data_IF_957751891243
#
_entry.id   IF_957751891243
#
_cell.length_a   1.000
_cell.length_b   1.000
_cell.length_c   1.000
_cell.angle_alpha   90.00
_cell.angle_beta   90.00
_cell.angle_gamma   90.00
#
_symmetry.space_group_name_H-M   'P 1'
#
loop_
_entity.id
_entity.type
_entity.pdbx_description
1 polymer ?
#
# COMPACT_ATOMS: atom_id res chain seq x y z
N UNK A 1 40.60 24.15 -26.90
CA UNK A 1 39.23 25.03 -25.94
C UNK A 1 37.81 24.38 -25.94
N UNK A 2 37.65 24.32 -26.79
CA UNK A 2 35.83 23.27 -27.35
C UNK A 2 36.08 22.04 -25.73
N UNK A 3 36.87 21.16 -26.38
CA UNK A 3 36.74 19.92 -25.48
C UNK A 3 36.51 20.47 -23.96
N UNK A 4 37.43 21.30 -23.34
CA UNK A 4 37.02 21.67 -21.88
C UNK A 4 35.89 22.44 -21.98
N UNK A 5 35.10 23.11 -22.89
CA UNK A 5 33.86 23.78 -22.19
C UNK A 5 32.90 22.48 -22.68
N UNK A 6 32.50 21.65 -23.35
CA UNK A 6 31.41 20.39 -23.50
C UNK A 6 31.65 19.76 -22.40
N UNK A 7 33.11 19.37 -21.78
CA UNK A 7 32.98 18.64 -20.49
C UNK A 7 32.16 19.21 -19.45
N UNK A 8 32.94 20.43 -19.31
CA UNK A 8 31.82 21.40 -18.38
C UNK A 8 30.47 21.51 -18.16
N UNK A 9 30.12 21.87 -19.68
CA UNK A 9 28.72 22.17 -19.81
C UNK A 9 27.99 20.45 -19.52
N UNK A 10 28.35 19.30 -19.22
CA UNK A 10 27.82 17.97 -19.47
C UNK A 10 28.25 17.91 -17.85
N UNK A 11 29.23 18.46 -17.34
CA UNK A 11 29.13 18.29 -15.68
C UNK A 11 28.33 18.91 -14.94
N UNK A 12 27.95 20.28 -15.40
CA UNK A 12 26.97 21.07 -15.05
C UNK A 12 25.55 20.47 -14.93
N UNK A 13 25.31 20.18 -16.44
CA UNK A 13 23.88 19.06 -16.61
C UNK A 13 23.84 18.09 -15.89
N UNK A 14 24.83 17.26 -15.45
CA UNK A 14 24.79 16.19 -14.41
C UNK A 14 24.44 16.56 -13.07
N UNK A 15 25.22 17.54 -12.21
CA UNK A 15 25.10 18.16 -11.33
C UNK A 15 23.71 18.49 -11.39
N UNK A 16 22.82 19.27 -12.01
CA UNK A 16 21.55 19.69 -12.17
C UNK A 16 20.50 18.62 -12.28
N UNK A 17 20.72 17.62 -12.62
CA UNK A 17 20.01 16.39 -12.61
C UNK A 17 19.79 15.78 -11.80
N UNK A 18 21.17 15.67 -10.35
CA UNK A 18 21.31 14.80 -9.47
C UNK A 18 20.53 15.63 -8.43
N UNK A 19 19.67 17.05 -8.62
CA UNK A 19 19.15 17.57 -7.38
C UNK A 19 17.39 17.08 -7.76
N UNK A 20 17.08 16.77 -8.69
CA UNK A 20 16.08 16.26 -8.66
C UNK A 20 15.53 15.35 -8.19
N UNK A 21 14.75 15.24 -6.93
CA UNK A 21 14.31 14.48 -6.10
C UNK A 21 13.57 13.55 -7.01
N UNK A 22 13.95 12.03 -6.70
CA UNK A 22 13.03 10.59 -7.52
C UNK A 22 12.21 10.83 -6.90
N UNK A 23 10.97 11.03 -7.16
CA UNK A 23 9.29 10.94 -6.10
C UNK A 23 9.10 9.31 -6.50
N UNK A 24 9.74 9.03 -5.39
CA UNK A 24 9.03 7.71 -5.43
C UNK A 24 7.55 7.50 -5.51
N UNK A 25 6.62 7.09 -6.02
CA UNK A 25 5.37 7.34 -5.75
C UNK A 25 5.10 6.39 -4.38
N UNK A 26 4.46 6.68 -3.69
CA UNK A 26 3.71 5.68 -2.22
C UNK A 26 3.43 4.85 -2.47
N UNK A 27 4.00 3.35 -2.44
CA UNK A 27 2.71 2.52 -2.48
C UNK A 27 2.19 2.38 -1.39
N UNK A 28 0.91 2.58 -1.21
CA UNK A 28 -0.04 2.42 0.25
C UNK A 28 -0.18 1.10 0.56
N UNK A 29 0.30 0.47 1.69
CA UNK A 29 0.07 -0.44 2.40
C UNK A 29 -2.12 -0.79 2.46
N UNK A 30 -2.35 -1.29 1.99
CA UNK A 30 -3.65 -1.67 2.41
C UNK A 30 -4.30 -2.94 2.83
N UNK A 31 -4.69 -3.17 4.15
CA UNK A 31 -5.46 -4.44 3.99
C UNK A 31 -6.83 -4.29 4.44
N UNK A 32 -7.27 -5.07 4.02
CA UNK A 32 -8.91 -5.17 4.20
C UNK A 32 -9.03 -6.28 5.04
N UNK A 33 -9.98 -6.00 5.84
CA UNK A 33 -10.83 -6.77 6.95
C UNK A 33 -11.56 -7.14 6.51
N UNK A 34 -12.57 -8.48 6.58
CA UNK A 34 -13.44 -8.99 6.09
C UNK A 34 -14.08 -10.35 7.22
N UNK A 35 -15.20 -10.50 7.32
CA UNK A 35 -15.55 -11.22 8.08
C UNK A 35 -15.74 -13.17 7.06
N UNK A 36 -16.08 -13.61 8.11
CA UNK A 36 -16.66 -15.38 6.96
C UNK A 36 -18.03 -15.70 6.30
N UNK A 37 -18.60 -14.19 6.09
CA UNK A 37 -19.28 -14.42 5.32
C UNK A 37 -18.90 -14.20 3.51
N UNK A 38 -19.65 -15.41 3.21
CA UNK A 38 -18.98 -15.58 1.83
C UNK A 38 -19.30 -14.40 0.58
N UNK A 39 -20.38 -13.82 1.16
CA UNK A 39 -20.70 -12.44 -0.04
C UNK A 39 -19.62 -11.40 0.53
N UNK A 40 -19.86 -10.74 1.28
CA UNK A 40 -18.19 -10.32 1.63
C UNK A 40 -16.93 -10.60 1.74
N UNK A 41 -16.93 -12.12 1.71
CA UNK A 41 -15.42 -12.17 1.24
C UNK A 41 -15.35 -12.35 -0.16
N UNK A 42 -16.29 -12.77 -0.91
CA UNK A 42 -15.94 -12.90 -2.30
C UNK A 42 -15.88 -11.28 -2.92
N UNK A 43 -16.54 -10.19 -2.03
CA UNK A 43 -16.19 -8.97 -2.56
C UNK A 43 -14.63 -8.31 -2.42
N UNK A 44 -14.12 -8.74 -1.11
CA UNK A 44 -13.09 -8.59 -0.49
C UNK A 44 -12.06 -8.78 -1.61
N UNK A 45 -11.72 -10.27 -1.95
CA UNK A 45 -10.84 -10.74 -2.97
C UNK A 45 -10.85 -10.03 -3.80
N UNK A 46 -11.66 -9.84 -4.31
CA UNK A 46 -11.54 -8.91 -6.20
C UNK A 46 -11.32 -7.23 -5.76
N UNK A 47 -12.04 -6.69 -4.48
CA UNK A 47 -11.12 -5.65 -4.31
C UNK A 47 -9.62 -5.66 -3.96
N UNK A 48 -9.26 -6.62 -3.09
CA UNK A 48 -8.07 -6.92 -3.05
C UNK A 48 -7.02 -6.98 -4.32
N UNK A 49 -7.34 -7.99 -5.06
CA UNK A 49 -6.58 -8.13 -6.49
C UNK A 49 -6.61 -6.91 -7.09
N UNK A 50 -7.34 -5.86 -6.88
CA UNK A 50 -7.66 -4.40 -7.64
C UNK A 50 -6.49 -3.60 -6.97
N UNK A 51 -6.23 -3.67 -5.83
CA UNK A 51 -5.60 -2.80 -5.28
C UNK A 51 -4.40 -3.15 -4.13
N UNK A 52 -4.15 -4.38 -4.54
CA UNK A 52 -2.71 -5.35 -4.52
C UNK A 52 -2.70 -5.00 -2.98
N UNK A 53 -3.66 -5.67 -2.19
CA UNK A 53 -4.02 -5.41 -0.72
C UNK A 53 -3.94 -6.98 0.22
N UNK A 54 -3.77 -6.94 0.85
CA UNK A 54 -3.53 -7.96 2.15
C UNK A 54 -5.44 -8.43 2.77
N UNK A 55 -5.51 -9.23 2.69
CA UNK A 55 -6.75 -9.52 3.39
C UNK A 55 -6.75 -10.35 4.57
N UNK A 56 -7.48 -9.80 5.84
CA UNK A 56 -7.56 -10.63 6.96
C UNK A 56 -8.81 -10.87 7.27
N UNK A 57 -9.63 -12.24 8.08
CA UNK A 57 -10.75 -12.63 7.79
C UNK A 57 -10.76 -12.52 9.74
N UNK A 58 -12.14 -12.43 9.89
CA UNK A 58 -12.05 -12.38 11.25
C UNK A 58 -13.73 -13.24 11.42
N UNK A 59 -13.83 -13.96 12.13
CA UNK A 59 -15.19 -15.09 12.28
C UNK A 59 -16.40 -13.45 12.72
N UNK A 60 -18.08 -13.86 12.35
CA UNK A 60 -18.71 -13.08 12.13
C UNK A 60 -19.36 -12.73 13.61
N UNK A 61 -18.95 -11.67 13.80
CA UNK A 61 -19.44 -11.18 15.29
C UNK A 61 -18.37 -11.42 16.55
N UNK A 62 -17.78 -11.58 16.40
CA UNK A 62 -16.13 -11.92 17.53
C UNK A 62 -15.50 -11.36 17.20
N UNK A 63 -15.16 -10.05 18.30
CA UNK A 63 -13.32 -9.40 18.28
C UNK A 63 -12.79 -10.00 19.06
N UNK A 64 -11.71 -10.60 18.10
CA UNK A 64 -10.55 -10.88 18.77
C UNK A 64 -9.30 -10.47 18.38
N UNK A 65 -8.40 -10.13 19.82
CA UNK A 65 -7.66 -9.19 19.71
C UNK A 65 -6.14 -9.75 18.64
N UNK A 66 -6.40 -10.71 18.23
CA UNK A 66 -5.46 -11.55 17.38
C UNK A 66 -5.56 -10.71 16.05
N UNK A 67 -6.70 -11.00 15.79
CA UNK A 67 -6.88 -9.90 14.20
C UNK A 67 -6.57 -8.62 14.22
N UNK A 68 -6.35 -8.01 15.09
CA UNK A 68 -6.15 -6.55 15.36
C UNK A 68 -4.52 -6.75 15.19
N UNK A 69 -3.52 -7.62 16.30
CA UNK A 69 -2.20 -8.01 15.65
C UNK A 69 -1.96 -8.52 14.75
N UNK A 70 -2.46 -9.34 13.98
CA UNK A 70 -2.51 -9.51 12.80
C UNK A 70 -2.48 -8.42 11.55
N UNK A 71 -3.17 -7.52 11.71
CA UNK A 71 -3.45 -6.64 10.81
C UNK A 71 -2.45 -5.50 10.86
N UNK A 72 -2.18 -5.00 12.06
CA UNK A 72 -1.12 -4.55 12.50
C UNK A 72 0.44 -4.82 11.70
N UNK A 73 0.64 -6.41 12.06
CA UNK A 73 1.92 -6.71 11.49
C UNK A 73 2.28 -6.34 10.34
N UNK A 74 1.29 -5.98 9.45
CA UNK A 74 1.13 -5.49 8.02
C UNK A 74 2.03 -4.01 7.95
N UNK A 75 1.66 -3.32 8.85
CA UNK A 75 1.93 -2.45 8.87
C UNK A 75 1.01 -0.53 7.65
N UNK A 76 -0.07 -1.59 8.10
CA UNK A 76 -1.32 -0.70 7.16
C UNK A 76 -1.04 0.72 6.86
N UNK A 77 -0.98 1.43 5.77
CA UNK A 77 -1.16 2.64 6.18
C UNK A 77 -2.99 2.90 5.63
N UNK A 78 -3.58 2.24 5.45
CA UNK A 78 -5.01 2.22 5.61
C UNK A 78 -5.84 0.69 6.10
N UNK A 79 -6.66 0.98 6.60
CA UNK A 79 -7.78 -0.45 6.57
C UNK A 79 -8.94 -0.42 6.28
N UNK A 80 -9.35 -1.07 5.27
CA UNK A 80 -10.50 -0.81 4.63
C UNK A 80 -11.24 -2.39 5.59
N UNK A 81 -12.71 -1.95 5.85
CA UNK A 81 -13.76 -3.05 6.57
C UNK A 81 -14.93 -3.18 5.82
N UNK A 82 -14.88 -4.31 5.32
CA UNK A 82 -16.42 -4.79 4.38
C UNK A 82 -16.88 -5.59 5.15
N UNK A 83 -18.49 -5.08 5.42
CA UNK A 83 -19.09 -5.66 6.43
C UNK A 83 -19.84 -4.94 7.41
N UNK A 84 -20.73 -5.27 7.92
CA UNK A 84 -21.65 -4.21 8.70
C UNK A 84 -20.93 -4.43 10.50
N UNK A 85 -21.58 -3.26 11.48
CA UNK A 85 -21.29 -3.33 12.38
C UNK A 85 -21.29 -4.86 13.10
N UNK A 86 -21.95 -5.46 12.99
CA UNK A 86 -22.29 -6.93 13.47
C UNK A 86 -21.85 -7.71 13.40
N UNK A 87 -20.87 -7.47 11.88
CA UNK A 87 -20.14 -8.64 11.18
C UNK A 87 -19.07 -8.29 11.26
N UNK A 88 -18.02 -7.38 11.58
CA UNK A 88 -16.57 -7.08 11.73
C UNK A 88 -16.30 -6.30 13.34
#
# INVERSE_FOLDING_TARGET
MIGKKTLAWLFGALLLGSIVPLSQAQSLSIVILVSDNEADSALAEELAALLNADIVITTWGVYDPNVTAEIMSYGPDKVIIIGGPDAV
#
